data_IF_002480372865
#
_entry.id   IF_002480372865
#
_cell.length_a   1.000
_cell.length_b   1.000
_cell.length_c   1.000
_cell.angle_alpha   90.00
_cell.angle_beta   90.00
_cell.angle_gamma   90.00
#
_symmetry.space_group_name_H-M   'P 1'
#
loop_
_entity.id
_entity.type
_entity.pdbx_description
1 polymer ?
#
# COMPACT_ATOMS: atom_id res chain seq x y z
N UNK A 1 -16.85 -18.29 22.52
CA UNK A 1 -15.79 -17.36 22.56
C UNK A 1 -15.26 -16.97 21.00
N UNK A 2 -15.48 -17.99 20.27
CA UNK A 2 -15.23 -17.83 18.61
C UNK A 2 -15.74 -16.83 18.07
N UNK A 3 -17.39 -16.44 18.11
CA UNK A 3 -18.26 -16.04 17.49
C UNK A 3 -18.09 -14.59 17.22
N UNK A 4 -17.47 -14.22 18.89
CA UNK A 4 -17.20 -12.46 18.63
C UNK A 4 -15.99 -12.20 18.02
N UNK A 5 -15.08 -12.98 18.02
CA UNK A 5 -13.82 -12.53 16.90
C UNK A 5 -14.26 -12.59 15.47
N UNK A 6 -15.13 -13.65 15.10
CA UNK A 6 -15.27 -13.73 13.82
C UNK A 6 -16.48 -12.26 13.11
N UNK A 7 -17.17 -11.84 14.20
CA UNK A 7 -17.73 -10.97 14.11
C UNK A 7 -17.13 -9.85 14.01
N UNK A 8 -15.93 -9.55 14.79
CA UNK A 8 -15.18 -8.06 14.59
C UNK A 8 -14.10 -8.11 13.75
N UNK A 9 -13.81 -9.07 12.90
CA UNK A 9 -13.06 -9.36 11.64
C UNK A 9 -14.01 -8.81 10.51
N UNK A 10 -14.39 -9.36 10.25
CA UNK A 10 -15.79 -9.52 9.46
C UNK A 10 -16.63 -8.11 9.42
N UNK A 11 -16.84 -7.55 10.85
CA UNK A 11 -17.20 -5.69 11.15
C UNK A 11 -15.93 -4.79 10.90
N UNK A 12 -15.50 -5.80 10.92
CA UNK A 12 -13.72 -4.50 10.41
C UNK A 12 -13.32 -4.25 9.01
N UNK A 13 -13.47 -5.69 8.62
CA UNK A 13 -13.12 -5.50 6.67
C UNK A 13 -14.79 -4.89 6.13
N UNK A 14 -16.21 -4.90 6.59
CA UNK A 14 -17.04 -4.20 6.51
C UNK A 14 -17.41 -2.92 6.09
N UNK A 15 -17.56 -2.59 7.61
CA UNK A 15 -17.34 -1.26 8.13
C UNK A 15 -16.45 -0.43 7.08
N UNK A 16 -14.85 -0.24 7.23
CA UNK A 16 -14.25 -0.15 6.79
C UNK A 16 -14.53 0.45 4.96
N UNK A 17 -15.19 -0.79 4.41
CA UNK A 17 -15.73 -0.24 3.09
C UNK A 17 -16.58 -0.45 2.67
N UNK A 18 -17.87 -0.71 3.25
CA UNK A 18 -19.25 -0.29 3.07
C UNK A 18 -19.33 1.67 2.86
N UNK A 19 -18.43 2.19 3.81
CA UNK A 19 -18.49 3.92 3.69
C UNK A 19 -17.57 4.42 2.62
N UNK A 20 -16.56 4.19 2.12
CA UNK A 20 -15.50 4.61 1.23
C UNK A 20 -15.96 4.03 -0.09
N UNK A 21 -15.82 2.67 -0.11
CA UNK A 21 -16.39 2.12 -1.45
C UNK A 21 -17.78 1.96 -1.59
N UNK A 22 -18.49 2.62 -2.45
CA UNK A 22 -19.87 2.26 -2.71
C UNK A 22 -20.37 1.19 -2.76
N UNK A 23 -21.10 0.40 -2.11
CA UNK A 23 -21.77 -1.12 -1.98
C UNK A 23 -21.60 -1.54 -3.20
N UNK A 24 -22.19 -1.06 -4.55
CA UNK A 24 -21.71 -1.23 -6.02
C UNK A 24 -20.69 -1.98 -6.27
N UNK A 25 -19.65 -1.92 -5.26
CA UNK A 25 -18.69 -3.01 -5.79
C UNK A 25 -17.98 -3.84 -4.65
N UNK A 26 -18.46 -4.16 -3.94
CA UNK A 26 -19.03 -5.12 -2.42
C UNK A 26 -19.22 -6.29 -3.01
N UNK A 27 -18.82 -6.96 -3.39
CA UNK A 27 -19.78 -8.55 -3.60
C UNK A 27 -19.33 -9.52 -2.08
N UNK A 28 -19.67 -9.56 -1.26
CA UNK A 28 -19.17 -10.20 -0.11
C UNK A 28 -19.69 -11.58 -0.13
N UNK A 29 -20.64 -11.57 -0.63
CA UNK A 29 -22.02 -12.60 -0.44
C UNK A 29 -20.96 -13.94 -0.59
N UNK A 30 -20.03 -14.52 -1.54
CA UNK A 30 -19.36 -15.76 -1.35
C UNK A 30 -18.25 -16.46 -0.67
N UNK A 31 -18.16 -15.27 0.42
CA UNK A 31 -17.27 -15.67 1.46
C UNK A 31 -17.89 -15.93 2.75
N UNK A 32 -17.06 -17.20 3.06
CA UNK A 32 -17.38 -18.16 4.11
C UNK A 32 -16.79 -17.99 5.67
N UNK A 33 -16.94 -16.76 6.60
CA UNK A 33 -16.20 -16.19 7.47
C UNK A 33 -16.70 -17.33 8.59
N UNK A 34 -17.34 -18.54 8.58
CA UNK A 34 -17.66 -19.65 9.52
C UNK A 34 -16.42 -20.22 9.61
N UNK A 35 -15.62 -20.83 8.30
CA UNK A 35 -14.57 -21.59 8.00
C UNK A 35 -13.43 -20.83 8.20
N UNK A 36 -13.17 -19.58 8.57
CA UNK A 36 -11.78 -18.46 9.60
C UNK A 36 -11.62 -19.37 10.39
N UNK A 37 -13.12 -19.71 11.60
CA UNK A 37 -12.66 -19.99 12.51
C UNK A 37 -14.10 -21.40 13.27
N UNK A 38 -13.98 -22.44 12.43
CA UNK A 38 -14.29 -23.57 12.82
C UNK A 38 -13.94 -23.99 14.49
N UNK A 39 -15.61 -24.68 14.72
CA UNK A 39 -15.17 -24.88 16.28
C UNK A 39 -13.68 -26.00 17.07
N UNK A 40 -13.59 -25.26 18.16
CA UNK A 40 -12.22 -26.05 18.42
C UNK A 40 -12.21 -27.78 18.76
N UNK A 41 -13.34 -28.01 18.78
CA UNK A 41 -14.09 -29.52 19.12
C UNK A 41 -13.85 -30.57 18.26
N UNK A 42 -13.31 -30.45 16.93
CA UNK A 42 -12.79 -30.83 15.51
C UNK A 42 -11.14 -31.20 15.84
N UNK A 43 -10.39 -30.10 16.92
CA UNK A 43 -8.99 -30.06 16.67
C UNK A 43 -8.16 -31.49 17.50
N UNK A 44 -8.43 -32.49 17.36
CA UNK A 44 -8.28 -33.59 18.00
C UNK A 44 -6.63 -33.88 18.08
N UNK A 45 -5.47 -33.80 16.90
CA UNK A 45 -3.69 -33.33 16.75
C UNK A 45 -3.61 -32.30 16.03
N UNK A 46 -2.39 -32.37 16.16
CA UNK A 46 -1.64 -31.07 15.60
C UNK A 46 -1.74 -31.36 13.97
N UNK A 47 -1.95 -32.34 13.29
CA UNK A 47 -1.92 -32.30 11.74
C UNK A 47 -3.47 -31.56 11.50
N UNK A 48 -4.43 -31.91 12.55
CA UNK A 48 -5.94 -30.63 11.83
C UNK A 48 -5.60 -29.02 12.06
N UNK A 49 -4.92 -29.19 13.34
CA UNK A 49 -4.35 -27.65 13.80
C UNK A 49 -3.76 -26.71 12.73
N UNK A 50 -3.01 -27.40 11.79
CA UNK A 50 -1.97 -27.39 10.69
C UNK A 50 -2.74 -26.91 9.53
N UNK A 51 -3.49 -27.98 9.39
CA UNK A 51 -5.02 -27.81 8.34
C UNK A 51 -5.68 -26.83 8.16
N UNK A 52 -5.98 -26.65 9.86
CA UNK A 52 -6.82 -25.47 10.21
C UNK A 52 -6.33 -24.16 9.86
N UNK A 53 -4.92 -23.97 10.16
CA UNK A 53 -4.30 -22.98 10.21
C UNK A 53 -4.17 -22.17 8.34
N UNK A 54 -3.94 -23.36 7.73
CA UNK A 54 -3.72 -23.17 6.18
C UNK A 54 -5.10 -22.87 5.78
N UNK A 55 -6.40 -23.44 5.76
CA UNK A 55 -7.09 -22.83 5.43
C UNK A 55 -7.77 -21.11 5.53
N UNK A 56 -7.23 -20.89 7.09
CA UNK A 56 -7.70 -19.77 7.70
C UNK A 56 -6.63 -18.50 6.67
N UNK A 57 -5.74 -19.33 6.47
CA UNK A 57 -4.90 -18.38 5.24
C UNK A 57 -5.12 -18.54 4.05
N UNK A 58 -5.78 -19.74 3.70
CA UNK A 58 -6.59 -19.26 2.60
C UNK A 58 -7.43 -18.50 2.01
N UNK A 59 -8.22 -18.83 2.59
CA UNK A 59 -9.39 -17.62 2.79
C UNK A 59 -9.10 -15.98 3.11
N UNK A 60 -8.08 -15.42 4.16
CA UNK A 60 -7.94 -14.19 4.01
C UNK A 60 -6.98 -13.68 2.91
N UNK A 61 -6.10 -14.57 1.95
CA UNK A 61 -6.14 -14.54 0.97
C UNK A 61 -7.36 -13.77 -0.21
N UNK A 62 -7.79 -15.02 -0.05
CA UNK A 62 -9.13 -14.70 -1.33
C UNK A 62 -9.91 -12.96 -0.62
N UNK A 63 -9.79 -12.88 0.55
CA UNK A 63 -10.34 -11.48 0.84
C UNK A 63 -9.80 -10.58 0.90
N UNK A 64 -8.53 -11.00 1.32
CA UNK A 64 -7.35 -9.45 0.45
C UNK A 64 -7.33 -9.42 -1.06
N UNK A 65 -7.60 -10.84 -1.64
CA UNK A 65 -7.57 -10.65 -3.35
C UNK A 65 -8.40 -9.64 -3.57
N UNK A 66 -9.77 -10.30 -3.10
CA UNK A 66 -11.17 -9.32 -3.30
C UNK A 66 -10.95 -8.01 -3.22
N UNK A 67 -10.46 -7.76 -2.07
CA UNK A 67 -10.27 -6.11 -1.53
C UNK A 67 -9.20 -5.25 -2.27
N UNK A 68 -8.11 -6.35 -2.46
CA UNK A 68 -7.28 -5.29 -3.69
C UNK A 68 -7.68 -5.10 -4.98
N UNK A 69 -8.77 -6.12 -5.46
CA UNK A 69 -8.95 -5.83 -6.54
C UNK A 69 -10.45 -4.73 -6.66
N UNK A 70 -10.74 -4.32 -5.42
CA UNK A 70 -12.21 -3.17 -5.29
C UNK A 70 -11.06 -1.74 -5.05
N UNK A 71 -9.81 -1.87 -4.46
CA UNK A 71 -9.22 -0.43 -4.31
C UNK A 71 -8.72 -0.20 -5.78
N UNK A 72 -8.05 -0.90 -6.38
CA UNK A 72 -7.38 -1.18 -7.81
C UNK A 72 -8.81 -0.59 -8.84
N UNK A 73 -9.72 -0.96 -8.81
CA UNK A 73 -11.31 -0.06 -9.27
C UNK A 73 -11.59 0.88 -8.78
N UNK A 74 -11.41 0.73 -7.09
CA UNK A 74 -12.11 2.55 -6.87
C UNK A 74 -11.55 3.54 -7.23
N UNK A 75 -9.62 3.47 -7.25
CA UNK A 75 -8.36 4.36 -7.74
C UNK A 75 -8.58 4.87 -9.07
N UNK A 76 -9.24 3.54 -9.58
CA UNK A 76 -9.25 3.63 -11.79
C UNK A 76 -10.80 4.68 -11.63
N UNK A 77 -11.88 4.35 -11.10
CA UNK A 77 -13.08 5.19 -11.14
C UNK A 77 -13.09 6.03 -11.00
N UNK A 78 -11.99 6.67 -9.84
CA UNK A 78 -12.02 7.99 -9.22
C UNK A 78 -11.33 9.06 -10.33
N UNK A 79 -10.15 8.29 -10.70
CA UNK A 79 -9.47 9.13 -11.47
C UNK A 79 -7.96 9.53 -10.91
N UNK A 80 -7.79 8.76 -9.55
CA UNK A 80 -6.41 8.63 -8.89
C UNK A 80 -5.57 8.50 -9.10
N UNK A 81 -5.29 7.34 -10.23
CA UNK A 81 -4.30 6.66 -11.17
C UNK A 81 -4.48 7.50 -12.47
N UNK A 82 -3.49 8.29 -12.88
CA UNK A 82 -1.79 8.85 -12.27
C UNK A 82 -2.09 10.03 -11.43
N UNK A 83 -1.40 9.59 -10.04
CA UNK A 83 -1.53 10.64 -9.41
C UNK A 83 -0.28 11.47 -9.24
N UNK A 84 -0.14 12.83 -9.26
CA UNK A 84 0.13 13.79 -9.30
C UNK A 84 1.47 13.65 -8.35
N UNK A 85 2.50 14.23 -8.83
CA UNK A 85 3.75 14.15 -7.60
C UNK A 85 4.23 15.67 -7.68
N UNK A 86 4.71 16.22 -6.79
CA UNK A 86 5.35 17.66 -6.01
C UNK A 86 6.80 17.51 -7.16
N UNK A 87 6.46 18.70 -7.68
CA UNK A 87 7.72 19.47 -8.17
C UNK A 87 9.11 19.52 -7.22
N UNK A 88 9.98 19.28 -8.13
CA UNK A 88 11.58 19.44 -7.29
C UNK A 88 12.32 19.91 -8.17
N UNK A 89 13.37 20.73 -6.97
CA UNK A 89 14.77 21.33 -7.83
C UNK A 89 15.90 20.86 -6.38
N UNK A 90 17.19 20.24 -7.23
CA UNK A 90 17.73 20.05 -6.40
C UNK A 90 19.13 20.27 -6.92
N UNK A 91 19.86 21.24 -6.15
CA UNK A 91 21.66 21.49 -5.86
C UNK A 91 22.27 19.88 -5.94
N UNK A 92 23.37 19.77 -7.14
CA UNK A 92 24.34 18.53 -6.92
C UNK A 92 25.62 18.94 -7.21
N UNK A 93 26.57 18.55 -6.79
CA UNK A 93 28.00 18.93 -6.91
C UNK A 93 28.35 17.50 -7.84
N UNK A 94 29.34 17.86 -8.78
CA UNK A 94 30.22 16.38 -9.39
C UNK A 94 31.52 16.83 -9.93
N UNK A 95 31.94 16.60 -8.70
CA UNK A 95 33.66 17.06 -8.77
C UNK A 95 33.87 18.11 -8.08
N UNK A 96 34.10 19.14 -9.06
CA UNK A 96 34.75 20.62 -9.33
C UNK A 96 33.30 21.04 -9.68
N UNK A 97 32.29 20.62 -9.99
CA UNK A 97 31.30 21.32 -11.16
C UNK A 97 29.98 21.61 -10.39
N UNK A 98 29.24 22.51 -10.17
CA UNK A 98 27.75 22.65 -9.17
C UNK A 98 26.93 22.65 -10.49
N UNK A 99 25.85 21.58 -10.13
CA UNK A 99 24.61 21.46 -10.79
C UNK A 99 23.39 22.01 -9.96
N UNK A 100 22.08 21.89 -11.48
CA UNK A 100 20.84 22.46 -10.47
C UNK A 100 20.21 21.14 -11.68
N UNK A 101 19.43 20.07 -10.80
CA UNK A 101 18.30 19.61 -11.62
C UNK A 101 16.98 19.55 -11.17
N UNK A 102 16.09 20.08 -11.68
CA UNK A 102 14.31 20.40 -11.97
C UNK A 102 13.67 19.13 -12.21
N UNK A 103 12.80 18.79 -11.51
CA UNK A 103 11.66 17.61 -12.06
C UNK A 103 10.00 18.67 -11.91
N UNK A 104 9.92 18.63 -12.91
CA UNK A 104 8.55 19.47 -13.10
C UNK A 104 7.39 18.51 -13.56
N UNK A 105 5.92 18.86 -13.22
CA UNK A 105 4.88 18.17 -13.89
C UNK A 105 4.45 16.61 -13.74
N UNK A 106 4.93 16.23 -12.69
CA UNK A 106 5.45 15.05 -12.54
C UNK A 106 4.13 14.05 -11.85
N UNK A 107 4.25 12.83 -12.49
CA UNK A 107 2.68 12.12 -12.04
C UNK A 107 3.40 10.32 -11.87
N UNK A 108 2.72 9.69 -11.15
CA UNK A 108 2.73 8.31 -10.79
C UNK A 108 1.73 7.50 -11.48
N UNK A 109 1.98 7.02 -12.19
CA UNK A 109 0.81 5.98 -12.60
C UNK A 109 0.99 4.54 -11.85
N UNK A 110 0.11 4.03 -12.22
CA UNK A 110 0.19 2.70 -11.88
C UNK A 110 0.06 1.73 -10.10
N UNK A 111 -0.69 3.16 -9.60
CA UNK A 111 -1.45 2.62 -7.96
C UNK A 111 -1.88 1.81 -7.94
N UNK A 112 -3.34 2.39 -8.65
CA UNK A 112 -4.32 0.45 -9.01
C UNK A 112 -4.03 -0.75 -9.23
N UNK A 113 -2.65 -1.10 -9.40
CA UNK A 113 -2.04 -2.33 -9.31
C UNK A 113 -1.47 -3.13 -7.79
N UNK A 114 -2.50 -2.67 -7.21
CA UNK A 114 -2.67 -3.12 -5.46
C UNK A 114 -2.61 -4.50 -5.94
N UNK A 115 -1.21 -5.17 -4.96
CA UNK A 115 -1.94 -7.14 -5.22
C UNK A 115 -1.29 -7.21 -3.44
N UNK A 116 -1.47 -8.88 -3.35
CA UNK A 116 -0.73 -9.29 -2.49
C UNK A 116 0.65 -9.68 -2.62
N UNK A 117 1.41 -9.42 -1.70
CA UNK A 117 2.56 -9.47 -1.51
C UNK A 117 3.23 -11.16 -1.32
N UNK A 118 2.75 -12.01 -0.42
CA UNK A 118 2.70 -12.66 0.59
C UNK A 118 1.05 -13.28 1.23
N UNK A 119 1.62 -14.19 2.00
CA UNK A 119 0.16 -14.51 2.90
C UNK A 119 -0.31 -13.51 3.53
N UNK A 120 -1.47 -12.96 3.75
CA UNK A 120 -1.94 -12.31 4.76
C UNK A 120 -2.47 -13.81 6.01
N UNK A 121 -1.87 -13.07 7.31
CA UNK A 121 -2.10 -13.71 8.06
C UNK A 121 -2.47 -12.70 9.23
N UNK A 122 -3.28 -13.61 10.26
CA UNK A 122 -3.64 -12.88 12.13
C UNK A 122 -2.27 -13.66 12.93
N UNK A 123 -2.46 -13.17 14.00
CA UNK A 123 -2.10 -13.79 15.27
C UNK A 123 -2.95 -13.33 16.04
N UNK A 124 -3.11 -14.04 17.31
CA UNK A 124 -4.25 -14.05 18.32
C UNK A 124 -3.70 -14.26 19.83
N UNK A 125 -3.21 -12.88 20.54
CA UNK A 125 -2.85 -13.11 22.14
C UNK A 125 -3.90 -11.87 22.66
N UNK A 126 -4.31 -12.25 23.33
CA UNK A 126 -5.63 -11.95 23.98
C UNK A 126 -4.75 -10.61 24.47
N UNK A 127 -5.70 -9.13 24.88
CA UNK A 127 -6.41 -8.91 24.03
C UNK A 127 -6.75 -8.74 22.71
N UNK A 128 -5.39 -8.83 22.22
CA UNK A 128 -4.85 -8.22 20.86
C UNK A 128 -5.08 -9.16 19.63
N UNK A 129 -5.87 -8.75 18.51
CA UNK A 129 -5.63 -9.62 17.62
C UNK A 129 -4.67 -8.81 16.51
N UNK A 130 -3.40 -9.02 15.96
CA UNK A 130 -3.16 -8.97 14.49
C UNK A 130 -3.16 -9.25 13.26
N UNK A 131 -3.08 -8.39 12.31
CA UNK A 131 -3.35 -8.83 10.97
C UNK A 131 -2.10 -8.09 10.64
N UNK A 132 -1.45 -9.15 9.44
CA UNK A 132 -0.30 -8.44 8.56
C UNK A 132 -0.54 -8.90 7.79
N UNK A 133 -0.62 -7.96 6.67
CA UNK A 133 -1.26 -7.52 5.26
C UNK A 133 0.46 -7.32 4.90
N UNK A 134 0.70 -8.06 3.53
CA UNK A 134 1.82 -7.71 2.91
C UNK A 134 1.28 -7.57 1.66
N UNK A 135 1.62 -6.02 0.87
CA UNK A 135 0.81 -5.60 -0.42
C UNK A 135 2.24 -5.55 -1.58
N UNK A 136 2.11 -5.08 -2.52
CA UNK A 136 2.72 -4.88 -3.82
C UNK A 136 2.20 -4.12 -4.95
N UNK A 137 2.90 -3.18 -5.37
CA UNK A 137 2.67 -2.99 -6.86
C UNK A 137 3.14 -3.96 -7.75
N UNK A 138 2.52 -4.08 -8.91
CA UNK A 138 2.82 -5.10 -10.00
C UNK A 138 3.87 -4.10 -11.27
N UNK A 139 3.32 -2.99 -11.62
CA UNK A 139 4.18 -1.93 -11.76
C UNK A 139 4.11 -0.39 -11.62
N UNK A 140 4.84 0.84 -11.19
CA UNK A 140 4.39 1.91 -11.08
C UNK A 140 5.98 2.48 -12.62
N UNK A 141 4.90 3.20 -12.91
CA UNK A 141 5.20 4.18 -14.04
C UNK A 141 5.40 5.70 -13.59
N UNK A 142 6.86 6.34 -13.47
CA UNK A 142 7.09 7.69 -12.94
C UNK A 142 6.80 8.37 -14.46
N UNK A 143 6.41 9.51 -14.43
CA UNK A 143 7.21 10.75 -15.71
C UNK A 143 7.30 12.28 -15.08
N UNK A 144 8.09 12.45 -15.30
CA UNK A 144 8.58 13.90 -15.15
C UNK A 144 9.07 14.57 -16.25
N UNK A 145 8.79 16.10 -16.78
CA UNK A 145 9.45 16.72 -17.23
C UNK A 145 10.85 17.43 -16.56
N UNK A 146 11.69 16.93 -17.15
CA UNK A 146 13.63 17.10 -16.51
C UNK A 146 14.42 18.41 -17.11
N UNK A 147 14.52 19.43 -16.11
CA UNK A 147 15.57 20.24 -16.64
C UNK A 147 17.07 20.25 -15.87
N UNK A 148 18.05 20.16 -16.41
CA UNK A 148 19.35 19.97 -15.65
C UNK A 148 20.14 21.40 -16.17
N UNK A 149 21.00 22.35 -15.22
CA UNK A 149 21.21 23.09 -15.67
C UNK A 149 22.82 23.06 -14.89
N UNK A 150 24.13 23.10 -15.68
CA UNK A 150 25.49 23.28 -15.12
C UNK A 150 26.22 24.56 -15.97
N UNK A 151 26.19 25.36 -15.16
CA UNK A 151 27.16 26.57 -15.48
C UNK A 151 26.15 27.67 -16.77
N UNK A 152 25.05 27.28 -16.39
CA UNK A 152 24.02 28.13 -16.79
C UNK A 152 23.67 27.45 -18.69
N UNK A 153 24.03 26.02 -18.80
CA UNK A 153 23.67 25.23 -19.76
C UNK A 153 23.48 23.85 -19.52
N UNK A 154 22.34 23.20 -19.81
CA UNK A 154 21.86 22.05 -20.04
C UNK A 154 20.72 21.28 -20.83
N UNK A 155 20.35 20.06 -21.09
CA UNK A 155 19.88 19.75 -21.51
C UNK A 155 18.06 19.49 -20.77
N UNK A 156 17.14 19.70 -21.58
CA UNK A 156 15.82 19.18 -21.10
C UNK A 156 14.80 18.24 -21.63
N UNK A 157 13.87 17.87 -21.08
CA UNK A 157 13.25 16.52 -21.68
C UNK A 157 12.25 15.74 -20.79
N UNK A 158 11.81 14.26 -20.99
CA UNK A 158 11.11 13.85 -20.42
C UNK A 158 12.18 12.98 -19.27
N UNK A 159 11.62 12.15 -18.32
CA UNK A 159 12.12 11.61 -17.39
C UNK A 159 11.21 10.54 -17.35
N UNK A 160 11.41 9.23 -17.70
CA UNK A 160 10.44 7.94 -17.59
C UNK A 160 11.04 7.06 -16.56
N UNK A 161 10.24 6.73 -15.50
CA UNK A 161 10.74 6.06 -14.72
C UNK A 161 9.91 4.54 -15.00
N UNK A 162 10.05 3.18 -14.31
CA UNK A 162 9.79 2.08 -14.24
C UNK A 162 9.46 1.21 -12.95
N UNK A 163 8.87 1.37 -11.89
CA UNK A 163 9.29 0.58 -10.58
C UNK A 163 8.51 -0.72 -10.77
N UNK A 164 9.27 -2.26 -11.01
CA UNK A 164 8.64 -3.02 -10.34
C UNK A 164 8.99 -3.79 -8.89
N UNK A 165 8.38 -4.37 -8.76
CA UNK A 165 8.24 -5.21 -7.20
C UNK A 165 8.24 -4.35 -5.94
N UNK A 166 7.91 -3.22 -5.79
CA UNK A 166 7.49 -2.47 -4.81
C UNK A 166 6.54 -3.24 -4.09
N UNK A 167 7.25 -2.91 -2.43
CA UNK A 167 6.36 -4.02 -1.58
C UNK A 167 6.50 -3.39 -0.13
N UNK A 168 5.00 -3.26 0.36
CA UNK A 168 4.63 -2.75 1.88
C UNK A 168 4.72 -3.84 2.66
N UNK A 169 4.16 -3.42 4.19
CA UNK A 169 3.69 -4.45 5.03
C UNK A 169 3.07 -3.35 5.66
N UNK A 170 2.20 -3.94 6.17
CA UNK A 170 0.75 -3.10 7.12
C UNK A 170 0.47 -4.12 7.91
N UNK A 171 0.79 -3.63 9.30
CA UNK A 171 0.17 -4.46 10.38
C UNK A 171 -1.18 -3.35 10.94
N UNK A 172 -1.89 -4.40 11.41
CA UNK A 172 -2.88 -3.52 12.06
C UNK A 172 -3.32 -4.23 13.54
N UNK A 173 -3.30 -4.08 14.64
CA UNK A 173 -3.85 -4.57 15.80
C UNK A 173 -5.37 -3.80 16.13
N UNK A 174 -6.01 -5.09 16.43
CA UNK A 174 -7.23 -4.92 17.01
C UNK A 174 -7.64 -5.37 17.99
N UNK A 175 -7.65 -4.46 19.52
CA UNK A 175 -8.04 -4.64 20.80
C UNK A 175 -9.61 -5.02 20.79
N UNK A 176 -9.56 -6.26 21.15
CA UNK A 176 -10.87 -7.40 21.33
C UNK A 176 -11.64 -6.49 22.72
N UNK A 177 -10.80 -6.30 23.37
CA UNK A 177 -11.60 -5.44 24.79
C UNK A 177 -12.20 -4.18 24.53
N UNK A 178 -11.45 -3.23 23.49
CA UNK A 178 -12.39 -2.10 23.22
C UNK A 178 -12.79 -1.96 21.93
N UNK A 179 -12.73 -2.80 21.43
CA UNK A 179 -13.00 -2.92 19.53
C UNK A 179 -12.75 -2.17 18.64
N UNK A 180 -11.34 -1.08 19.44
CA UNK A 180 -10.71 -0.82 18.08
C UNK A 180 -9.49 -1.47 17.52
N UNK A 181 -9.45 -0.55 16.60
CA UNK A 181 -8.41 -0.91 15.65
C UNK A 181 -7.14 0.30 15.63
N UNK A 182 -5.59 -0.32 15.30
CA UNK A 182 -4.85 0.72 15.31
C UNK A 182 -3.96 0.70 14.56
N UNK A 183 -3.41 1.07 13.34
CA UNK A 183 -1.96 0.47 12.45
C UNK A 183 -1.07 1.07 13.42
N UNK A 184 0.05 -0.44 13.66
CA UNK A 184 1.03 -0.40 14.42
C UNK A 184 1.93 -0.86 13.69
N UNK A 185 1.87 -0.86 11.92
CA UNK A 185 3.65 -0.79 11.50
C UNK A 185 2.75 -0.72 9.91
N UNK A 186 3.63 0.90 9.41
CA UNK A 186 3.59 0.85 8.32
C UNK A 186 5.31 0.55 7.34
N UNK A 187 5.19 0.38 6.65
CA UNK A 187 6.86 0.03 5.92
C UNK A 187 6.76 -0.09 4.63
N UNK A 188 7.60 0.68 4.36
CA UNK A 188 8.27 0.17 2.94
C UNK A 188 9.00 -1.01 3.18
N UNK A 189 9.02 -2.08 2.87
CA UNK A 189 9.81 -3.36 2.53
C UNK A 189 10.99 -3.15 1.79
N UNK A 190 10.78 -2.51 0.03
CA UNK A 190 11.55 -2.60 -0.93
C UNK A 190 10.69 -1.77 -2.12
N UNK A 191 10.87 -0.65 -2.81
CA UNK A 191 11.07 -0.36 -3.54
C UNK A 191 11.38 -1.05 -5.36
N UNK A 192 12.28 -2.12 -4.84
CA UNK A 192 12.20 -2.99 -6.21
C UNK A 192 12.98 -2.70 -7.30
N UNK A 193 12.84 -3.01 -8.32
CA UNK A 193 13.75 -2.99 -9.52
C UNK A 193 13.09 -1.21 -10.09
N UNK A 194 14.49 -0.03 -9.74
CA UNK A 194 13.64 1.08 -11.18
C UNK A 194 14.65 0.95 -11.82
N UNK A 195 14.25 1.11 -12.90
CA UNK A 195 14.69 1.48 -14.35
C UNK A 195 14.28 2.97 -14.83
N UNK A 196 15.59 3.84 -14.97
CA UNK A 196 15.34 5.38 -15.53
C UNK A 196 15.45 5.15 -17.22
N UNK A 197 14.73 5.92 -17.96
CA UNK A 197 14.69 6.48 -19.19
C UNK A 197 14.62 8.02 -18.89
N UNK A 198 15.64 8.22 -19.73
CA UNK A 198 15.68 10.16 -20.15
C UNK A 198 15.41 10.12 -21.92
N UNK A 199 14.74 11.14 -22.06
CA UNK A 199 14.88 11.51 -23.64
C UNK A 199 14.78 12.99 -23.22
N UNK A 200 15.45 13.50 -24.80
CA UNK A 200 15.77 15.09 -25.34
C UNK A 200 17.22 14.95 -25.34
N UNK A 201 17.46 14.42 -26.43
CA UNK A 201 19.29 14.86 -26.72
C UNK A 201 20.08 14.72 -25.76
N UNK A 202 20.13 13.58 -24.95
CA UNK A 202 21.28 14.26 -23.60
C UNK A 202 22.80 13.70 -24.71
N UNK A 203 23.72 13.93 -24.74
CA UNK A 203 24.78 13.54 -24.98
C UNK A 203 25.23 12.05 -24.20
N UNK A 204 26.25 11.37 -24.89
CA UNK A 204 26.45 10.15 -24.11
C UNK A 204 27.28 10.20 -23.19
N UNK A 205 28.48 11.40 -23.02
CA UNK A 205 28.85 11.83 -21.59
C UNK A 205 28.18 12.47 -20.35
N UNK A 206 26.95 12.55 -20.89
CA UNK A 206 26.33 12.86 -19.55
C UNK A 206 25.35 12.35 -18.91
N UNK A 207 24.86 11.05 -19.63
CA UNK A 207 24.48 10.15 -19.03
C UNK A 207 24.72 9.64 -17.57
N UNK A 208 25.80 9.37 -17.60
CA UNK A 208 26.12 8.42 -16.43
C UNK A 208 26.57 9.77 -15.32
N UNK A 209 26.41 11.06 -15.08
CA UNK A 209 26.02 11.89 -14.10
C UNK A 209 24.31 11.66 -13.97
N UNK A 210 23.74 12.02 -15.50
CA UNK A 210 22.54 11.97 -14.78
C UNK A 210 21.81 10.61 -14.36
N UNK A 211 21.91 9.60 -14.56
CA UNK A 211 22.11 8.07 -13.58
C UNK A 211 22.43 8.31 -12.46
N UNK A 212 23.88 9.05 -11.74
CA UNK A 212 24.06 9.31 -10.69
C UNK A 212 23.06 10.40 -10.02
N UNK A 213 22.75 11.28 -10.26
CA UNK A 213 21.84 12.45 -9.64
C UNK A 213 20.20 11.80 -9.86
N UNK A 214 19.93 11.19 -10.81
CA UNK A 214 18.64 11.11 -10.90
C UNK A 214 17.84 10.39 -9.96
N UNK A 215 18.71 8.62 -9.89
CA UNK A 215 18.37 7.82 -9.09
C UNK A 215 18.27 8.18 -7.52
N UNK A 216 19.38 8.85 -7.09
CA UNK A 216 19.23 9.57 -5.32
C UNK A 216 17.67 10.27 -5.26
N UNK A 217 17.44 11.07 -5.98
CA UNK A 217 16.63 12.10 -6.52
C UNK A 217 15.12 11.38 -6.38
N UNK A 218 15.19 10.79 -7.48
CA UNK A 218 13.59 10.47 -7.79
C UNK A 218 12.93 8.76 -6.53
N UNK A 219 14.21 8.18 -6.15
CA UNK A 219 13.88 6.91 -5.30
C UNK A 219 13.26 7.43 -4.09
N UNK A 220 13.29 8.44 -3.44
CA UNK A 220 12.77 8.80 -2.07
C UNK A 220 11.66 9.53 -2.66
N UNK A 221 11.22 10.62 -3.45
CA UNK A 221 10.18 10.76 -4.09
C UNK A 221 8.93 9.77 -4.64
N UNK A 222 9.34 8.66 -4.98
CA UNK A 222 8.23 8.02 -5.77
C UNK A 222 7.95 7.24 -3.45
N UNK A 223 8.42 6.87 -2.94
CA UNK A 223 8.49 6.33 -1.38
C UNK A 223 7.51 7.72 -0.39
N UNK A 224 7.65 8.78 -0.85
CA UNK A 224 6.91 9.77 0.10
C UNK A 224 5.69 9.77 -0.97
N UNK A 225 5.72 9.62 -2.25
CA UNK A 225 4.62 9.95 -2.77
C UNK A 225 3.59 8.74 -2.99
N UNK A 226 3.85 7.41 -2.70
CA UNK A 226 3.46 6.32 -2.12
C UNK A 226 2.91 6.03 -0.53
N UNK A 227 3.72 6.70 0.31
CA UNK A 227 3.41 6.47 1.98
C UNK A 227 2.65 7.53 2.19
N UNK A 228 2.02 8.47 1.56
CA UNK A 228 1.17 9.95 1.10
C UNK A 228 0.00 9.53 1.11
N UNK A 229 -0.12 8.66 0.10
CA UNK A 229 -1.41 8.08 -0.68
C UNK A 229 -1.72 6.73 0.32
N UNK A 230 -0.90 5.97 0.50
CA UNK A 230 -1.32 4.46 1.46
C UNK A 230 -1.29 5.30 2.78
N UNK A 231 -0.08 5.57 3.74
CA UNK A 231 -0.73 5.62 5.10
C UNK A 231 -2.14 6.28 5.16
N UNK A 232 -2.81 7.23 4.95
CA UNK A 232 -3.91 8.05 5.17
C UNK A 232 -4.68 7.05 4.57
N UNK A 233 -4.53 6.29 3.67
CA UNK A 233 -6.14 5.59 2.97
C UNK A 233 -5.77 4.66 4.37
N UNK A 234 -4.95 4.10 5.07
CA UNK A 234 -5.15 3.10 5.50
C UNK A 234 -5.96 3.78 6.99
N UNK A 235 -4.96 4.59 7.52
CA UNK A 235 -5.52 5.28 8.79
C UNK A 235 -6.97 5.77 8.73
N UNK A 236 -7.75 6.03 6.95
CA UNK A 236 -8.85 6.58 7.42
C UNK A 236 -9.48 5.13 7.48
N UNK A 237 -10.03 4.43 6.51
CA UNK A 237 -10.10 3.00 6.74
C UNK A 237 -10.03 2.37 8.71
N UNK A 238 -9.01 2.55 8.88
CA UNK A 238 -9.16 2.41 10.63
C UNK A 238 -10.00 3.18 11.03
N UNK A 239 -10.17 4.55 10.86
CA UNK A 239 -10.85 5.54 11.54
C UNK A 239 -12.56 4.98 11.49
N UNK A 240 -12.48 4.67 10.31
CA UNK A 240 -14.39 4.57 10.02
C UNK A 240 -14.75 3.21 10.10
N UNK A 241 -13.65 1.91 10.42
CA UNK A 241 -14.36 0.99 11.39
C UNK A 241 -14.22 1.30 13.23
N UNK A 242 -13.78 2.00 13.44
CA UNK A 242 -13.57 2.53 14.69
C UNK A 242 -15.20 3.32 15.16
N UNK A 243 -15.08 4.35 14.05
CA UNK A 243 -16.50 4.90 14.02
C UNK A 243 -17.62 4.20 13.93
N UNK A 244 -17.84 3.16 13.43
CA UNK A 244 -18.81 2.21 12.93
C UNK A 244 -18.78 1.46 14.50
N UNK A 245 -17.97 1.25 14.60
CA UNK A 245 -18.11 0.80 16.18
C UNK A 245 -18.42 0.93 17.35
N UNK A 246 -17.67 1.94 17.28
CA UNK A 246 -18.59 3.33 18.23
C UNK A 246 -19.98 3.89 18.16
N UNK A 247 -20.50 3.68 17.10
CA UNK A 247 -21.98 4.04 16.76
C UNK A 247 -22.77 2.84 16.94
N UNK A 248 -22.24 1.55 16.72
CA UNK A 248 -22.85 0.16 17.17
C UNK A 248 -22.99 -0.97 18.77
N UNK A 249 -21.65 0.09 19.33
CA UNK A 249 -21.59 -0.73 20.72
C UNK A 249 -21.90 0.25 21.41
N UNK A 250 -21.36 1.57 21.23
CA UNK A 250 -21.86 2.86 22.25
C UNK A 250 -20.10 2.83 22.64
N UNK A 251 -19.27 3.92 23.25
CA UNK A 251 -17.93 4.59 23.63
C UNK A 251 -17.64 3.10 24.90
N UNK A 252 -16.34 3.30 24.41
CA UNK A 252 -16.01 2.44 25.34
C UNK A 252 -16.08 2.53 26.69
N UNK A 253 -16.59 1.50 27.91
CA UNK A 253 -16.39 2.31 29.23
C UNK A 253 -15.47 2.63 29.80
N UNK A 254 -15.25 3.53 30.79
CA UNK A 254 -13.99 4.44 31.16
C UNK A 254 -12.95 3.21 32.04
#
# INVERSE_FOLDING_TARGET
MTLTKLFFLSLFLASTFATEIQPKYLNLTSIDIAKLFPPLSNIDNIEDFFQLKKAQVAILNEYAKVLFAQINKYITDQGIDPLKMQDLIESFQWTIFSGEMSLKNGFLAGINTITGSGDVTFSYTYPVLKLHLPLSFNLLQLQYDYKIVFMNIGPSGKLKGTVKGCKYTIDIDLDLTTVRAKLTNFKLNTLGNLKLKFEGGIVEWIVNIFLSVAIPLVTPIIALVLDGFLEPSVVNLIQLFNNFMDQTLGPPLP
#
